data_IF_584827204745
#
_entry.id   IF_584827204745
#
_cell.length_a   1.000
_cell.length_b   1.000
_cell.length_c   1.000
_cell.angle_alpha   90.00
_cell.angle_beta   90.00
_cell.angle_gamma   90.00
#
_symmetry.space_group_name_H-M   'P 1'
#
loop_
_entity.id
_entity.type
_entity.pdbx_description
1 polymer ?
#
# COMPACT_ATOMS: atom_id res chain seq x y z
N UNK A 1 4.38 -3.33 2.05
CA UNK A 1 3.30 -2.22 0.89
C UNK A 1 3.42 -0.82 2.03
N UNK A 2 3.07 -0.28 3.28
CA UNK A 2 3.63 0.53 3.77
C UNK A 2 5.04 0.85 4.10
N UNK A 3 5.67 -0.18 4.62
CA UNK A 3 6.73 -0.16 5.35
C UNK A 3 7.73 0.36 3.79
N UNK A 4 7.22 0.05 2.17
CA UNK A 4 7.77 0.54 1.25
C UNK A 4 7.65 2.15 0.66
N UNK A 5 6.20 1.97 1.07
CA UNK A 5 5.83 3.57 0.95
C UNK A 5 7.20 4.77 1.93
N UNK A 6 6.90 4.35 3.14
CA UNK A 6 7.58 5.06 4.24
C UNK A 6 8.90 4.95 3.48
N UNK A 7 9.59 3.81 3.24
CA UNK A 7 11.35 3.86 2.99
C UNK A 7 11.73 4.90 1.59
N UNK A 8 10.81 4.67 0.55
CA UNK A 8 10.63 5.25 -0.81
C UNK A 8 10.65 6.56 -0.69
N UNK A 9 9.58 7.17 0.50
CA UNK A 9 9.67 9.09 0.96
C UNK A 9 10.69 9.33 1.66
N UNK A 10 11.61 8.96 2.30
CA UNK A 10 12.76 9.30 2.68
C UNK A 10 13.76 10.09 1.50
N UNK A 11 14.03 9.89 0.97
CA UNK A 11 14.42 10.46 -0.53
C UNK A 11 13.75 11.58 -1.05
N UNK A 12 14.84 12.91 -0.75
CA UNK A 12 13.99 13.61 -1.67
C UNK A 12 14.01 13.85 -3.02
N UNK A 13 14.14 12.71 -4.14
CA UNK A 13 14.39 13.01 -5.46
C UNK A 13 13.12 12.28 -5.36
N UNK A 14 12.42 11.25 -4.63
CA UNK A 14 11.39 10.78 -4.69
C UNK A 14 10.27 11.63 -4.33
N UNK A 15 10.62 12.60 -3.27
CA UNK A 15 9.39 13.53 -3.02
C UNK A 15 9.00 14.25 -4.30
N UNK A 16 10.26 14.83 -4.90
CA UNK A 16 9.69 16.38 -6.05
C UNK A 16 9.79 15.03 -7.36
N UNK A 17 10.29 14.05 -7.39
CA UNK A 17 9.66 13.57 -8.86
C UNK A 17 8.58 12.52 -8.66
N UNK A 18 8.22 12.04 -7.64
CA UNK A 18 7.55 10.97 -7.19
C UNK A 18 7.46 9.68 -7.72
N UNK A 19 6.27 8.89 -7.71
CA UNK A 19 6.98 7.20 -8.01
C UNK A 19 6.08 6.81 -9.06
N UNK A 20 6.19 5.77 -10.00
CA UNK A 20 5.57 5.06 -10.61
C UNK A 20 5.37 3.54 -10.21
N UNK A 21 4.12 2.84 -10.47
CA UNK A 21 3.86 1.58 -9.77
C UNK A 21 3.71 0.84 -11.09
N UNK A 22 4.62 -0.40 -11.22
CA UNK A 22 4.02 -1.40 -12.27
C UNK A 22 3.55 -2.60 -10.77
N UNK A 23 2.20 -2.79 -12.10
CA UNK A 23 1.60 -3.82 -10.93
C UNK A 23 1.21 -5.40 -12.11
N UNK A 24 2.07 -6.51 -11.88
CA UNK A 24 1.65 -7.98 -12.67
C UNK A 24 0.67 -8.23 -12.12
N UNK A 25 -0.21 -8.94 -12.58
CA UNK A 25 -1.47 -9.74 -12.26
C UNK A 25 -1.58 -10.82 -12.85
N UNK A 26 -0.20 -11.29 -13.74
CA UNK A 26 -0.41 -12.80 -13.66
C UNK A 26 -0.22 -13.90 -12.86
N UNK A 27 -1.47 -14.70 -13.09
CA UNK A 27 -2.06 -15.82 -12.57
C UNK A 27 -3.11 -15.21 -11.37
N UNK A 28 -3.27 -14.46 -11.27
CA UNK A 28 -5.18 -14.28 -10.65
C UNK A 28 -5.63 -14.42 -11.50
N UNK A 29 -6.69 -15.52 -9.85
CA UNK A 29 -7.59 -16.36 -10.45
C UNK A 29 -8.93 -15.74 -9.77
N UNK A 30 -10.18 -16.29 -9.82
CA UNK A 30 -11.29 -15.97 -8.93
C UNK A 30 -11.16 -16.25 -7.35
N UNK A 31 -10.47 -17.03 -6.75
CA UNK A 31 -10.31 -17.63 -5.29
C UNK A 31 -9.37 -16.26 -4.85
N UNK A 32 -7.77 -15.90 -5.73
CA UNK A 32 -7.74 -14.61 -5.49
C UNK A 32 -8.25 -13.52 -5.37
N UNK A 33 -9.23 -13.04 -5.68
CA UNK A 33 -9.59 -12.04 -6.78
C UNK A 33 -10.85 -11.84 -5.42
N UNK A 34 -11.51 -13.29 -5.12
CA UNK A 34 -12.68 -13.33 -3.94
C UNK A 34 -12.13 -12.12 -3.01
N UNK A 35 -10.92 -12.35 -2.69
CA UNK A 35 -10.61 -11.78 -0.91
C UNK A 35 -10.53 -10.15 -1.32
N UNK A 36 -9.95 -9.91 -2.42
CA UNK A 36 -10.37 -8.49 -2.50
C UNK A 36 -11.45 -7.49 -2.46
N UNK A 37 -12.63 -7.31 -1.38
CA UNK A 37 -13.21 -6.75 -1.31
C UNK A 37 -13.23 -5.25 -0.90
N UNK A 38 -14.40 -4.14 -1.18
CA UNK A 38 -14.38 -2.78 -0.60
C UNK A 38 -13.73 -2.44 0.47
N UNK A 39 -13.83 -2.88 1.71
CA UNK A 39 -13.03 -2.71 2.56
C UNK A 39 -11.67 -3.01 2.39
N UNK A 40 -11.34 -3.47 1.99
CA UNK A 40 -9.56 -3.60 1.24
C UNK A 40 -9.14 -3.09 0.37
N UNK A 41 -10.40 -2.68 -0.60
CA UNK A 41 -9.76 -1.62 -1.89
C UNK A 41 -9.77 -0.21 -0.91
N UNK A 42 -10.91 0.12 -0.07
CA UNK A 42 -10.69 1.69 0.69
C UNK A 42 -9.51 1.52 1.34
N UNK A 43 -8.71 0.69 2.33
CA UNK A 43 -7.81 0.96 3.12
C UNK A 43 -6.26 0.91 2.08
N UNK A 44 -6.43 -0.23 0.80
CA UNK A 44 -4.95 0.08 0.21
C UNK A 44 -5.17 1.66 -0.59
N UNK A 45 -6.08 1.91 -0.62
CA UNK A 45 -6.53 3.44 -1.73
C UNK A 45 -6.02 4.42 -1.14
N UNK A 46 -6.40 4.47 0.47
CA UNK A 46 -6.51 5.43 1.50
C UNK A 46 -4.81 5.32 1.86
N UNK A 47 -3.77 3.94 2.25
CA UNK A 47 -2.62 4.56 2.38
C UNK A 47 -1.92 4.75 1.44
N UNK A 48 -2.36 4.97 0.28
CA UNK A 48 -1.59 4.88 -1.39
C UNK A 48 -1.75 6.48 -1.96
N UNK A 49 -3.14 6.78 -1.23
CA UNK A 49 -3.01 8.84 -1.81
C UNK A 49 -3.35 9.41 -0.56
N UNK A 50 -3.63 8.91 0.57
CA UNK A 50 -3.77 9.98 1.51
C UNK A 50 -2.85 9.61 2.95
N UNK A 51 -2.14 8.63 2.90
CA UNK A 51 -1.48 8.03 4.31
C UNK A 51 -0.02 8.18 3.87
N UNK A 52 -0.01 8.80 2.83
CA UNK A 52 1.83 9.05 2.53
C UNK A 52 1.75 10.99 1.82
N UNK A 53 2.61 11.37 1.68
CA UNK A 53 2.67 12.35 0.99
C UNK A 53 3.71 12.52 -0.24
N UNK A 54 3.05 11.14 -0.75
CA UNK A 54 3.82 10.73 -2.63
C UNK A 54 3.08 10.87 -3.65
N UNK A 55 3.89 11.44 -4.58
CA UNK A 55 3.20 11.40 -5.73
C UNK A 55 3.10 10.70 -6.87
N UNK A 56 2.35 9.76 -6.78
CA UNK A 56 1.54 9.00 -8.16
C UNK A 56 2.02 9.39 -9.35
N UNK A 57 3.26 8.99 -9.91
CA UNK A 57 3.06 9.41 -11.95
C UNK A 57 2.36 8.43 -12.32
N UNK A 58 2.02 7.37 -12.34
CA UNK A 58 1.25 6.43 -13.04
C UNK A 58 1.04 4.93 -12.36
N UNK A 59 0.26 4.51 -12.31
CA UNK A 59 0.30 3.17 -12.44
C UNK A 59 -0.19 1.80 -13.44
N UNK A 60 1.20 1.34 -13.83
CA UNK A 60 0.90 0.45 -15.11
C UNK A 60 0.45 -0.61 -14.33
N UNK A 61 -0.49 -1.86 -15.22
CA UNK A 61 -1.08 -2.45 -14.71
C UNK A 61 -0.80 -4.12 -16.31
N UNK A 62 -0.27 -4.63 -16.29
CA UNK A 62 0.55 -5.70 -16.95
C UNK A 62 -0.80 -7.30 -16.57
N UNK A 63 -0.22 -7.88 -17.76
CA UNK A 63 -0.86 -9.27 -17.42
C UNK A 63 -2.17 -9.58 -16.59
N UNK A 64 -2.94 -8.09 -16.66
CA UNK A 64 -4.63 -8.63 -16.07
C UNK A 64 -5.39 -8.71 -16.28
N UNK A 65 -6.26 -10.16 -15.97
CA UNK A 65 -7.28 -10.73 -16.21
C UNK A 65 -8.33 -10.27 -16.40
N UNK A 66 -9.53 -10.74 -17.61
CA UNK A 66 -10.62 -10.27 -17.64
C UNK A 66 -11.82 -9.95 -16.32
N UNK A 67 -10.99 -10.35 -14.93
CA UNK A 67 -11.68 -9.79 -13.88
C UNK A 67 -11.20 -8.81 -13.22
N UNK A 68 -10.23 -8.70 -13.81
CA UNK A 68 -9.69 -6.77 -13.43
C UNK A 68 -10.59 -5.76 -13.32
N UNK A 69 -11.90 -5.98 -14.64
CA UNK A 69 -12.68 -5.23 -14.72
C UNK A 69 -13.57 -4.36 -13.29
N UNK A 70 -13.85 -6.13 -12.49
CA UNK A 70 -14.45 -6.37 -11.08
C UNK A 70 -13.58 -5.44 -10.15
N UNK A 71 -12.58 -6.22 -10.08
CA UNK A 71 -11.35 -5.06 -9.35
C UNK A 71 -11.27 -3.17 -9.49
N UNK A 72 -10.83 -3.49 -10.52
CA UNK A 72 -10.99 -1.74 -10.82
C UNK A 72 -12.63 -1.09 -10.23
N UNK A 73 -13.73 -2.11 -10.49
CA UNK A 73 -14.84 -1.31 -10.47
C UNK A 73 -15.09 -1.05 -8.86
N UNK A 74 -14.24 -1.96 -7.92
CA UNK A 74 -14.16 -1.62 -6.21
C UNK A 74 -13.18 -0.63 -5.94
N UNK A 75 -12.32 -0.38 -6.52
CA UNK A 75 -11.37 0.38 -6.35
C UNK A 75 -11.70 1.60 -6.88
N UNK A 76 -12.02 2.13 -8.32
CA UNK A 76 -12.57 3.20 -8.57
C UNK A 76 -13.67 4.17 -7.53
N UNK A 77 -14.44 3.40 -6.62
CA UNK A 77 -15.27 4.76 -5.98
C UNK A 77 -14.24 5.48 -4.94
N UNK A 78 -12.97 5.07 -4.37
CA UNK A 78 -11.89 5.35 -3.48
C UNK A 78 -10.88 6.44 -4.19
N UNK A 79 -10.19 6.08 -5.45
CA UNK A 79 -9.49 6.82 -6.14
C UNK A 79 -10.06 8.45 -6.28
N UNK A 80 -9.54 8.97 -5.71
CA UNK A 80 -9.29 10.73 -6.66
C UNK A 80 -9.13 10.58 -8.37
N UNK A 81 -9.93 11.19 -8.59
CA UNK A 81 -9.77 11.39 -10.43
C UNK A 81 -8.69 11.55 -11.06
N UNK A 82 -7.78 12.31 -10.36
CA UNK A 82 -6.29 12.63 -10.62
C UNK A 82 -5.34 10.92 -11.00
N UNK A 83 -5.85 9.86 -10.10
CA UNK A 83 -5.43 8.85 -9.63
C UNK A 83 -5.73 7.81 -10.90
N UNK A 84 -7.06 8.23 -11.14
CA UNK A 84 -8.09 7.30 -12.22
C UNK A 84 -7.61 7.60 -13.51
N UNK A 85 -7.14 9.04 -13.98
CA UNK A 85 -6.69 8.69 -15.18
C UNK A 85 -4.59 8.43 -15.18
N UNK A 86 -4.57 7.88 -14.48
CA UNK A 86 -2.96 7.62 -13.78
C UNK A 86 -2.92 6.09 -14.37
N UNK A 87 -3.82 5.47 -14.18
CA UNK A 87 -3.76 3.96 -14.79
C UNK A 87 -3.84 3.93 -16.07
N UNK A 88 -2.71 2.72 -16.28
CA UNK A 88 -2.23 2.16 -18.27
C UNK A 88 -2.38 0.41 -17.52
N UNK A 89 -3.42 0.47 -18.49
CA UNK A 89 -3.88 -1.23 -18.92
C UNK A 89 -2.72 -1.49 -20.30
N UNK A 90 -2.19 -2.61 -19.94
CA UNK A 90 -1.29 -3.19 -20.83
C UNK A 90 -1.52 -4.37 -21.30
N UNK A 91 -2.85 -5.36 -20.54
CA UNK A 91 -2.60 -6.46 -20.95
C UNK A 91 -1.20 -7.34 -20.77
N UNK A 92 -1.32 -8.29 -21.87
CA UNK A 92 -0.17 -9.09 -22.22
C UNK A 92 0.82 -7.91 -23.32
N UNK A 93 0.44 -6.88 -23.52
CA UNK A 93 1.57 -6.19 -24.43
C UNK A 93 2.38 -5.34 -23.79
N UNK A 94 3.59 -6.12 -23.29
CA UNK A 94 4.89 -5.49 -22.78
C UNK A 94 5.28 -4.08 -23.91
N UNK A 95 4.71 -3.73 -25.11
CA UNK A 95 5.10 -3.13 -25.73
C UNK A 95 4.80 -1.28 -25.51
N UNK A 96 3.34 -2.02 -25.29
CA UNK A 96 2.57 -0.58 -24.57
C UNK A 96 2.95 0.02 -23.63
N UNK A 97 4.10 -0.91 -22.55
CA UNK A 97 4.51 -0.76 -21.17
C UNK A 97 5.57 0.38 -21.66
N UNK A 98 6.27 0.05 -22.71
CA UNK A 98 7.72 0.72 -23.02
C UNK A 98 7.44 1.88 -23.68
N UNK A 99 5.76 2.47 -23.93
CA UNK A 99 5.82 3.81 -24.34
C UNK A 99 6.02 4.78 -22.70
N UNK A 100 5.75 4.58 -21.65
CA UNK A 100 5.71 5.25 -20.37
C UNK A 100 7.08 4.80 -19.74
N UNK A 101 7.71 4.06 -20.07
CA UNK A 101 8.77 2.71 -19.23
C UNK A 101 10.06 2.22 -20.29
N UNK A 102 11.12 3.20 -20.17
CA UNK A 102 12.34 2.91 -20.79
C UNK A 102 12.51 1.12 -20.67
N UNK A 103 12.98 0.34 -21.37
CA UNK A 103 13.37 -1.07 -20.85
C UNK A 103 14.96 -0.76 -20.49
N UNK A 104 15.87 0.33 -19.96
CA UNK A 104 17.04 0.14 -19.19
C UNK A 104 16.67 -0.04 -18.07
N UNK A 105 15.80 0.44 -17.61
CA UNK A 105 15.23 0.63 -16.06
C UNK A 105 14.41 -0.48 -15.11
N UNK A 106 13.67 -1.35 -16.39
CA UNK A 106 13.10 -2.31 -16.24
C UNK A 106 13.68 -3.92 -16.17
N UNK A 107 13.60 -4.87 -15.52
CA UNK A 107 13.99 -6.44 -15.39
C UNK A 107 13.42 -7.44 -16.67
N UNK A 108 14.46 -7.93 -17.00
CA UNK A 108 14.00 -8.73 -18.18
C UNK A 108 13.03 -9.36 -18.10
N UNK A 109 12.00 -10.05 -17.06
CA UNK A 109 10.98 -10.19 -16.87
C UNK A 109 9.79 -9.34 -17.16
N UNK A 110 10.11 -8.45 -17.20
CA UNK A 110 9.12 -7.04 -17.78
C UNK A 110 9.16 -6.36 -19.45
N UNK A 111 10.12 -7.27 -20.05
CA UNK A 111 10.95 -6.94 -21.39
C UNK A 111 12.01 -6.24 -20.79
N UNK A 112 12.86 -5.61 -19.58
CA UNK A 112 13.92 -4.86 -20.07
C UNK A 112 15.28 -5.14 -20.13
N UNK A 113 16.11 -4.57 -19.41
CA UNK A 113 17.34 -4.80 -19.75
C UNK A 113 18.13 -4.77 -18.57
N UNK A 114 17.60 -4.17 -17.15
CA UNK A 114 18.61 -4.01 -16.30
C UNK A 114 18.50 -5.21 -15.53
N UNK A 115 18.92 -6.15 -15.84
CA UNK A 115 19.14 -7.72 -15.78
C UNK A 115 17.62 -8.45 -15.03
N UNK A 116 17.94 -9.73 -14.29
CA UNK A 116 17.01 -9.87 -13.65
C UNK A 116 16.11 -9.48 -12.39
N UNK A 117 14.94 -9.84 -12.10
CA UNK A 117 13.99 -9.08 -10.85
C UNK A 117 14.68 -9.68 -9.64
N UNK A 118 15.73 -8.49 -9.23
CA UNK A 118 16.12 -9.27 -7.47
C UNK A 118 15.04 -8.27 -6.30
N UNK A 119 14.37 -9.32 -5.71
CA UNK A 119 13.81 -8.73 -4.83
C UNK A 119 14.50 -8.79 -3.39
N UNK A 120 15.30 -9.68 -3.12
CA UNK A 120 16.14 -9.90 -2.09
C UNK A 120 17.01 -8.50 -1.13
N UNK A 121 17.79 -8.06 -2.12
CA UNK A 121 18.14 -6.63 -1.95
C UNK A 121 17.31 -5.83 -1.13
N UNK A 122 15.76 -5.61 -2.28
CA UNK A 122 15.40 -4.75 -1.70
C UNK A 122 14.26 -5.64 -0.22
N UNK A 123 14.10 -6.14 -0.16
CA UNK A 123 13.76 -7.17 1.12
C UNK A 123 14.62 -6.91 2.61
N UNK A 124 16.22 -7.26 2.61
CA UNK A 124 17.40 -7.06 3.20
C UNK A 124 17.35 -5.21 3.47
N UNK A 125 17.32 -4.60 2.61
CA UNK A 125 17.07 -3.58 3.25
C UNK A 125 16.01 -3.14 3.90
N UNK A 126 15.46 -3.56 3.88
CA UNK A 126 13.43 -3.26 4.33
C UNK A 126 13.50 -3.79 5.89
N UNK A 127 13.99 -4.87 6.15
CA UNK A 127 14.90 -5.55 7.38
C UNK A 127 15.60 -4.79 8.33
N UNK A 128 16.54 -4.19 7.61
CA UNK A 128 18.21 -3.11 8.48
C UNK A 128 17.23 -2.04 8.61
N UNK A 129 16.12 -1.72 8.36
CA UNK A 129 15.73 -0.50 8.50
C UNK A 129 14.37 -0.63 9.84
N UNK A 130 14.23 -1.70 9.62
CA UNK A 130 13.14 -2.33 10.60
C UNK A 130 13.24 -1.49 12.39
N UNK A 131 14.83 -1.32 12.88
CA UNK A 131 14.65 -0.34 13.77
C UNK A 131 14.47 0.97 14.26
N UNK A 132 14.51 1.68 12.92
CA UNK A 132 14.62 2.89 11.98
C UNK A 132 12.83 3.50 12.51
N UNK A 133 12.26 2.27 11.88
CA UNK A 133 10.35 2.23 12.10
C UNK A 133 10.17 2.04 13.10
N UNK A 134 10.39 1.48 14.17
CA UNK A 134 10.25 1.11 15.81
C UNK A 134 10.48 2.46 16.51
N UNK A 135 11.43 3.09 16.24
CA UNK A 135 11.87 4.11 16.72
C UNK A 135 10.81 5.55 16.47
N UNK A 136 10.70 5.75 15.14
CA UNK A 136 9.69 6.97 14.56
C UNK A 136 8.47 6.53 15.53
N UNK A 137 7.92 5.42 15.37
CA UNK A 137 6.37 5.14 16.24
C UNK A 137 6.11 5.33 17.35
N UNK A 138 6.80 5.46 18.24
CA UNK A 138 7.58 5.65 19.62
C UNK A 138 7.68 6.99 20.14
N UNK A 139 7.71 8.14 19.27
CA UNK A 139 7.98 9.48 18.95
C UNK A 139 7.25 10.48 18.66
N UNK A 140 6.12 9.65 17.90
CA UNK A 140 4.86 10.23 17.47
C UNK A 140 3.89 11.02 19.04
N UNK A 141 4.37 12.34 18.83
CA UNK A 141 3.56 12.78 19.69
C UNK A 141 2.17 13.18 19.47
N UNK A 142 1.17 12.42 20.77
CA UNK A 142 -0.30 12.63 20.93
C UNK A 142 -0.25 13.57 21.07
N UNK A 143 -1.50 14.31 20.02
CA UNK A 143 -1.81 15.37 19.59
C UNK A 143 -3.53 15.24 20.62
N UNK A 144 -3.09 15.68 21.41
CA UNK A 144 -3.89 15.95 22.89
C UNK A 144 -4.80 16.91 22.82
N UNK A 145 -5.90 16.83 21.92
CA UNK A 145 -7.11 17.82 21.86
C UNK A 145 -8.26 17.41 21.03
N UNK A 146 -9.10 16.77 22.28
CA UNK A 146 -10.44 16.52 22.07
C UNK A 146 -11.19 16.01 23.79
N UNK A 147 -11.10 17.01 24.20
CA UNK A 147 -12.03 16.65 25.62
C UNK A 147 -13.51 16.29 25.25
N UNK A 148 -13.98 15.37 25.65
CA UNK A 148 -15.12 15.40 26.75
C UNK A 148 -15.42 15.34 27.93
N UNK A 149 -16.08 16.03 28.76
CA UNK A 149 -16.37 15.94 30.04
C UNK A 149 -17.22 14.42 30.51
N UNK A 150 -16.53 14.05 31.60
CA UNK A 150 -16.98 12.75 32.37
C UNK A 150 -18.42 12.88 33.17
N UNK A 151 -19.38 12.51 34.26
CA UNK A 151 -18.18 10.85 34.94
C UNK A 151 -18.91 9.79 34.98
N UNK A 152 -18.12 8.65 35.20
CA UNK A 152 -18.12 7.48 36.38
C UNK A 152 -19.72 6.53 36.21
N UNK A 153 -20.06 5.61 36.23
CA UNK A 153 -19.41 4.74 37.35
C UNK A 153 -19.23 2.56 36.56
N UNK A 154 -18.27 2.46 37.50
CA UNK A 154 -18.14 1.12 37.67
C UNK A 154 -19.05 -0.11 37.55
N UNK A 155 -18.30 -1.87 37.29
CA UNK A 155 -18.33 -2.44 37.70
C UNK A 155 -17.08 -3.49 37.22
N UNK A 156 -16.58 -3.83 38.24
CA UNK A 156 -15.51 -5.28 37.75
C UNK A 156 -16.35 -6.52 37.36
N UNK A 157 -14.96 -7.17 37.08
CA UNK A 157 -15.16 -8.88 36.95
C UNK A 157 -15.13 -9.59 35.41
N UNK A 158 -13.88 -9.76 34.79
CA UNK A 158 -13.40 -11.38 35.46
C UNK A 158 -11.72 -11.32 34.44
N UNK A 159 -11.33 -11.68 35.33
CA UNK A 159 -9.60 -12.19 34.89
C UNK A 159 -9.70 -13.20 34.16
N UNK A 160 -9.47 -13.54 33.06
CA UNK A 160 -8.87 -14.68 32.32
C UNK A 160 -9.20 -15.45 31.08
N UNK A 161 -10.15 -14.36 30.30
CA UNK A 161 -10.41 -14.58 28.50
C UNK A 161 -10.63 -13.99 27.64
N UNK A 162 -9.88 -12.65 28.19
CA UNK A 162 -10.31 -11.47 27.87
C UNK A 162 -8.50 -10.45 26.68
N UNK A 163 -7.31 -11.27 27.74
CA UNK A 163 -5.99 -10.74 27.25
C UNK A 163 -5.43 -10.86 25.40
N UNK A 164 -6.09 -11.90 25.38
CA UNK A 164 -5.76 -12.26 23.67
C UNK A 164 -6.52 -11.70 22.79
N UNK A 165 -7.94 -11.34 23.00
CA UNK A 165 -8.94 -10.35 22.19
C UNK A 165 -8.41 -9.16 22.20
N UNK A 166 -8.00 -8.36 23.27
CA UNK A 166 -7.82 -7.42 23.25
C UNK A 166 -6.04 -6.76 22.95
N UNK A 167 -5.18 -7.48 23.05
CA UNK A 167 -3.86 -7.04 22.41
C UNK A 167 -4.11 -7.56 20.92
N UNK A 168 -5.00 -8.60 20.45
CA UNK A 168 -5.43 -8.63 18.92
C UNK A 168 -5.60 -7.35 18.37
N UNK A 169 -7.13 -7.30 19.04
CA UNK A 169 -7.80 -5.86 18.63
C UNK A 169 -7.22 -4.42 18.54
N UNK A 170 -6.27 -3.79 20.27
CA UNK A 170 -5.10 -2.86 20.05
C UNK A 170 -4.38 -2.65 18.85
N UNK A 171 -3.91 -4.03 18.39
CA UNK A 171 -3.10 -3.49 16.78
C UNK A 171 -3.70 -2.99 15.91
N UNK A 172 -5.02 -3.54 15.73
CA UNK A 172 -5.14 -3.85 14.64
C UNK A 172 -6.70 -2.13 14.03
N UNK A 173 -6.19 -1.53 15.41
CA UNK A 173 -7.65 -0.76 14.96
C UNK A 173 -6.76 1.09 15.61
N UNK A 174 -5.76 1.01 16.74
CA UNK A 174 -5.12 2.60 16.96
C UNK A 174 -3.96 2.77 16.63
N UNK A 175 -4.19 3.72 15.97
CA UNK A 175 -5.80 4.61 16.18
C UNK A 175 -5.13 5.58 14.80
N UNK A 176 -6.68 5.01 14.22
CA UNK A 176 -7.12 6.18 13.06
C UNK A 176 -6.29 7.31 12.06
N UNK A 177 -5.60 6.04 11.24
CA UNK A 177 -4.82 6.55 10.16
C UNK A 177 -5.18 5.22 9.19
#
# INVERSE_FOLDING_TARGET
MYLTLEKLIQSEETQVNGIVILADYKGLGLSKASHFGPFIAKKMVGILQDGFPIRIKAVNVINEPRIFKGIFAILKPFLKEKIVKRFFLHGSDLQSLHHNLPPRILPEEYGGTAGKLDISSWNELLLASEDDFKYDDSHLPFSSDCSPHDPLMSEEIDENQHDDSLRSFKTQLYSCY
#
